data_IF_896418376283
#
_entry.id   IF_896418376283
#
_cell.length_a   1.000
_cell.length_b   1.000
_cell.length_c   1.000
_cell.angle_alpha   90.00
_cell.angle_beta   90.00
_cell.angle_gamma   90.00
#
_symmetry.space_group_name_H-M   'P 1'
#
loop_
_entity.id
_entity.type
_entity.pdbx_description
1 polymer ?
#
# COMPACT_ATOMS: atom_id res chain seq x y z
N UNK A 1 -4.44 37.31 -15.58
CA UNK A 1 -3.58 38.49 -14.61
C UNK A 1 -2.17 38.87 -15.67
N UNK A 2 -1.59 39.95 -15.79
CA UNK A 2 -0.61 39.98 -16.65
C UNK A 2 0.47 40.35 -15.35
N UNK A 3 1.60 39.96 -15.32
CA UNK A 3 2.71 40.48 -14.44
C UNK A 3 3.64 41.10 -15.67
N UNK A 4 3.74 42.37 -15.18
CA UNK A 4 4.76 43.34 -16.20
C UNK A 4 5.83 43.23 -16.07
N UNK A 5 6.79 42.89 -17.02
CA UNK A 5 8.16 42.83 -17.84
C UNK A 5 8.82 44.10 -17.05
N UNK A 6 9.63 43.75 -15.72
CA UNK A 6 10.88 45.14 -15.08
C UNK A 6 11.71 45.37 -16.47
N UNK A 7 11.44 45.57 -17.46
CA UNK A 7 13.01 45.97 -17.96
C UNK A 7 14.09 46.87 -17.41
N UNK A 8 14.41 45.72 -16.90
CA UNK A 8 15.94 46.48 -16.08
C UNK A 8 16.60 47.09 -17.35
N UNK A 9 16.90 48.58 -17.25
CA UNK A 9 17.97 48.77 -18.27
C UNK A 9 19.34 48.91 -17.40
N UNK A 10 19.88 48.23 -17.86
CA UNK A 10 21.20 47.88 -17.84
C UNK A 10 22.15 48.67 -17.99
N UNK A 11 22.51 49.29 -17.43
CA UNK A 11 24.03 50.21 -18.24
C UNK A 11 24.85 49.78 -18.71
N UNK A 12 25.27 49.70 -19.88
CA UNK A 12 26.12 49.17 -20.97
C UNK A 12 27.51 49.80 -20.12
N UNK A 13 28.04 49.65 -19.02
CA UNK A 13 28.81 49.71 -18.63
C UNK A 13 30.46 49.20 -19.88
N UNK A 14 30.70 50.05 -19.77
CA UNK A 14 32.26 49.85 -21.19
C UNK A 14 33.17 48.85 -20.38
N UNK A 15 33.04 47.12 -20.99
CA UNK A 15 33.75 46.36 -20.59
C UNK A 15 35.47 46.91 -20.79
N UNK A 16 36.17 46.89 -20.01
CA UNK A 16 37.53 46.98 -20.41
C UNK A 16 37.85 45.28 -19.91
N UNK A 17 38.86 44.49 -21.30
CA UNK A 17 39.18 43.04 -21.22
C UNK A 17 40.01 42.79 -20.57
N UNK A 18 39.83 41.75 -19.41
CA UNK A 18 40.27 41.83 -18.39
C UNK A 18 42.04 40.77 -18.62
N UNK A 19 42.10 40.44 -20.07
CA UNK A 19 42.95 39.90 -20.74
C UNK A 19 43.69 41.18 -21.03
N UNK A 20 45.32 41.83 -21.56
CA UNK A 20 45.93 42.18 -22.30
C UNK A 20 46.07 41.73 -23.26
N UNK A 21 45.75 42.29 -24.72
CA UNK A 21 45.81 42.06 -25.90
C UNK A 21 47.49 41.11 -26.21
N UNK A 22 47.71 40.26 -26.45
CA UNK A 22 49.21 39.72 -27.06
C UNK A 22 50.45 40.80 -27.29
N UNK A 23 51.45 40.11 -26.92
CA UNK A 23 52.26 41.19 -26.70
C UNK A 23 52.62 41.69 -28.23
N UNK A 24 52.50 40.65 -29.26
CA UNK A 24 53.18 40.86 -30.64
C UNK A 24 51.65 42.06 -31.12
N UNK A 25 50.55 42.37 -30.35
CA UNK A 25 49.40 43.04 -31.10
C UNK A 25 49.88 43.99 -30.71
N UNK A 26 49.79 44.70 -29.30
CA UNK A 26 50.53 45.81 -28.94
C UNK A 26 51.71 46.35 -29.36
N UNK A 27 52.56 45.46 -30.02
CA UNK A 27 53.67 46.22 -31.09
C UNK A 27 54.13 46.40 -32.18
N UNK A 28 52.25 46.08 -32.81
CA UNK A 28 52.23 47.01 -33.81
C UNK A 28 51.76 48.03 -34.60
N UNK A 29 52.25 48.44 -35.24
CA UNK A 29 51.90 49.83 -35.38
C UNK A 29 50.24 49.78 -36.04
N UNK A 30 50.00 51.33 -35.49
CA UNK A 30 48.48 51.95 -35.52
C UNK A 30 47.95 51.65 -37.16
N UNK A 31 48.43 51.68 -38.43
CA UNK A 31 48.11 51.17 -39.42
C UNK A 31 47.89 49.80 -39.94
N UNK A 32 48.44 49.06 -39.03
CA UNK A 32 48.09 47.30 -39.37
C UNK A 32 46.91 46.51 -38.06
N UNK A 33 46.68 47.23 -37.63
CA UNK A 33 45.78 46.98 -36.35
C UNK A 33 44.22 47.57 -37.02
N UNK A 34 44.39 48.37 -38.00
CA UNK A 34 43.16 49.31 -38.49
C UNK A 34 43.07 48.82 -39.88
N UNK A 35 41.79 48.91 -41.02
CA UNK A 35 41.58 48.39 -42.10
C UNK A 35 42.32 49.84 -42.58
N UNK A 36 42.56 50.33 -43.84
CA UNK A 36 43.08 51.72 -43.74
C UNK A 36 42.01 52.15 -45.34
N UNK A 37 41.16 50.80 -46.05
CA UNK A 37 39.52 51.50 -46.62
C UNK A 37 38.66 52.10 -45.93
N UNK A 38 38.64 50.92 -44.81
CA UNK A 38 37.19 51.53 -43.75
C UNK A 38 37.51 51.75 -42.39
N UNK A 39 38.52 51.91 -41.75
CA UNK A 39 38.88 52.02 -40.92
C UNK A 39 38.56 51.67 -39.28
N UNK A 40 37.56 50.34 -39.76
CA UNK A 40 37.70 49.70 -38.30
C UNK A 40 38.87 48.14 -37.78
N UNK A 41 39.37 48.72 -36.82
CA UNK A 41 40.14 47.85 -36.23
C UNK A 41 39.96 45.86 -36.36
N UNK A 42 40.54 45.31 -36.78
CA UNK A 42 40.71 44.15 -37.04
C UNK A 42 40.62 42.94 -35.46
N UNK A 43 40.85 43.68 -34.48
CA UNK A 43 40.65 43.08 -32.83
C UNK A 43 39.23 43.48 -33.00
N UNK A 44 38.45 44.55 -33.58
CA UNK A 44 36.75 44.46 -33.08
C UNK A 44 36.09 43.70 -33.85
N UNK A 45 36.93 43.77 -34.89
CA UNK A 45 36.43 42.56 -36.19
C UNK A 45 36.67 40.86 -35.53
N UNK A 46 37.66 40.64 -34.95
CA UNK A 46 37.52 39.10 -34.18
C UNK A 46 36.51 39.41 -33.45
N UNK A 47 36.65 39.99 -32.33
CA UNK A 47 35.72 40.17 -31.24
C UNK A 47 33.75 39.97 -31.74
N UNK A 48 33.50 40.89 -32.75
CA UNK A 48 32.27 40.76 -33.17
C UNK A 48 32.35 39.02 -33.83
N UNK A 49 32.99 38.44 -34.80
CA UNK A 49 32.93 37.69 -34.92
C UNK A 49 32.95 36.21 -34.04
N UNK A 50 33.66 36.28 -32.65
CA UNK A 50 33.81 35.59 -31.69
C UNK A 50 32.32 35.32 -30.92
N UNK A 51 31.49 36.79 -30.44
CA UNK A 51 30.45 36.86 -30.36
C UNK A 51 29.46 36.43 -31.58
N UNK A 52 29.39 36.58 -32.68
CA UNK A 52 28.56 35.83 -33.29
C UNK A 52 28.70 34.46 -33.19
N UNK A 53 30.41 33.93 -32.96
CA UNK A 53 30.92 31.81 -32.95
C UNK A 53 29.35 31.61 -31.63
N UNK A 54 30.00 32.61 -31.09
CA UNK A 54 29.17 32.40 -29.56
C UNK A 54 27.67 32.28 -29.31
N UNK A 55 26.80 33.41 -29.84
CA UNK A 55 25.29 33.83 -30.12
C UNK A 55 25.15 32.21 -30.68
N UNK A 56 25.77 31.96 -32.41
CA UNK A 56 25.52 30.80 -32.78
C UNK A 56 25.62 29.74 -32.27
N UNK A 57 26.41 29.69 -31.66
CA UNK A 57 26.16 28.32 -30.60
C UNK A 57 25.35 28.27 -29.47
N UNK A 58 25.24 29.41 -28.50
CA UNK A 58 23.99 29.61 -27.71
C UNK A 58 22.72 28.81 -28.97
N UNK A 59 22.07 29.77 -29.70
CA UNK A 59 21.31 29.48 -30.59
C UNK A 59 21.10 28.14 -30.63
N UNK A 60 22.39 26.91 -31.36
CA UNK A 60 22.19 25.82 -31.64
C UNK A 60 22.07 25.04 -30.31
N UNK A 61 22.34 25.88 -28.99
CA UNK A 61 22.14 24.63 -27.79
C UNK A 61 20.44 24.95 -27.30
N UNK A 62 19.99 26.07 -27.30
CA UNK A 62 18.40 26.20 -27.36
C UNK A 62 17.81 25.68 -27.93
N UNK A 63 17.74 25.41 -29.10
CA UNK A 63 17.44 24.87 -30.39
C UNK A 63 17.15 23.63 -30.25
N UNK A 64 18.82 22.69 -29.44
CA UNK A 64 18.84 21.15 -29.58
C UNK A 64 17.92 20.82 -27.88
N UNK A 65 17.56 21.98 -26.72
CA UNK A 65 17.24 21.93 -25.52
C UNK A 65 15.65 21.75 -26.17
N UNK A 66 15.40 22.71 -26.81
CA UNK A 66 13.69 23.21 -27.35
C UNK A 66 13.21 21.82 -28.31
N UNK A 67 13.95 20.97 -28.99
CA UNK A 67 14.01 20.14 -29.43
C UNK A 67 13.91 18.50 -28.66
N UNK A 68 15.31 18.76 -27.40
CA UNK A 68 14.80 17.84 -26.56
C UNK A 68 13.42 17.63 -25.74
N UNK A 69 13.15 18.67 -25.35
CA UNK A 69 12.04 19.31 -24.75
C UNK A 69 10.68 18.49 -25.35
N UNK A 70 10.80 18.48 -26.54
CA UNK A 70 9.33 18.44 -27.56
C UNK A 70 9.03 16.81 -27.66
N UNK A 71 10.51 16.19 -28.20
CA UNK A 71 10.64 15.01 -27.94
C UNK A 71 10.29 13.96 -26.84
N UNK A 72 10.51 14.53 -26.12
CA UNK A 72 10.63 14.13 -24.22
C UNK A 72 8.53 14.30 -24.24
N UNK A 73 8.13 15.78 -24.41
CA UNK A 73 6.57 15.82 -24.44
C UNK A 73 6.09 14.72 -25.02
N UNK A 74 6.29 14.58 -26.18
CA UNK A 74 5.81 14.12 -27.65
C UNK A 74 6.12 11.98 -26.66
N UNK A 75 7.40 11.62 -26.07
CA UNK A 75 7.33 10.78 -25.46
C UNK A 75 6.74 10.11 -24.08
N UNK A 76 5.84 11.27 -23.78
CA UNK A 76 5.12 11.20 -22.13
C UNK A 76 3.44 10.96 -23.22
N UNK A 77 2.94 11.79 -23.83
CA UNK A 77 2.03 12.25 -24.29
C UNK A 77 2.04 10.63 -24.87
N UNK A 78 2.90 9.71 -25.87
CA UNK A 78 2.76 8.60 -26.36
C UNK A 78 2.30 7.40 -25.13
N UNK A 79 3.22 7.54 -23.84
CA UNK A 79 3.16 6.46 -22.45
C UNK A 79 1.61 7.05 -21.69
N UNK A 80 1.40 8.04 -21.90
CA UNK A 80 -0.13 8.47 -21.02
C UNK A 80 -0.91 7.94 -22.16
N UNK A 81 -0.98 7.86 -23.57
CA UNK A 81 -2.06 7.06 -24.14
C UNK A 81 -2.12 6.00 -24.61
N UNK A 82 -1.01 5.77 -23.87
CA UNK A 82 -0.59 3.60 -24.04
C UNK A 82 -1.71 2.99 -22.59
N UNK A 83 -1.04 4.34 -21.54
CA UNK A 83 -2.11 4.09 -20.09
C UNK A 83 -3.31 4.07 -20.29
N UNK A 84 -4.13 5.25 -21.29
CA UNK A 84 -5.62 5.47 -21.03
C UNK A 84 -6.21 4.35 -21.98
N UNK A 85 -5.60 3.40 -23.02
CA UNK A 85 -6.03 2.90 -24.06
C UNK A 85 -5.84 1.39 -22.87
N UNK A 86 -4.90 1.16 -22.15
CA UNK A 86 -4.84 0.34 -21.40
C UNK A 86 -6.02 0.12 -19.81
N UNK A 87 -5.88 1.27 -19.44
CA UNK A 87 -6.32 1.29 -18.37
C UNK A 87 -8.61 1.08 -19.00
N UNK A 88 -8.40 1.50 -20.07
CA UNK A 88 -10.03 1.20 -21.28
C UNK A 88 -10.25 -0.13 -21.55
N UNK A 89 -9.09 -0.53 -21.81
CA UNK A 89 -9.27 -2.20 -21.92
C UNK A 89 -9.29 -2.96 -21.33
N UNK A 90 -8.65 -2.60 -19.83
CA UNK A 90 -8.97 -3.58 -18.65
C UNK A 90 -10.28 -2.88 -18.19
N UNK A 91 -10.71 -1.86 -18.34
CA UNK A 91 -12.37 -1.28 -17.55
C UNK A 91 -13.50 -2.55 -18.86
N UNK A 92 -12.98 -2.59 -19.89
CA UNK A 92 -14.09 -3.40 -21.09
C UNK A 92 -13.71 -4.93 -20.23
N UNK A 93 -12.69 -4.94 -20.26
CA UNK A 93 -12.39 -6.56 -20.02
C UNK A 93 -13.47 -7.46 -18.65
N UNK A 94 -13.33 -6.49 -17.66
CA UNK A 94 -13.88 -6.21 -16.30
C UNK A 94 -15.61 -6.49 -16.61
N UNK A 95 -15.82 -5.30 -17.32
CA UNK A 95 -17.02 -4.91 -17.61
C UNK A 95 -18.13 -6.11 -18.32
N UNK A 96 -17.36 -7.00 -19.48
CA UNK A 96 -16.98 -7.92 -20.21
C UNK A 96 -17.51 -8.96 -19.17
N UNK A 97 -16.68 -9.14 -18.32
CA UNK A 97 -16.34 -10.27 -17.28
C UNK A 97 -17.33 -10.51 -16.39
N UNK A 98 -18.03 -9.17 -15.87
CA UNK A 98 -19.02 -8.63 -14.95
C UNK A 98 -20.69 -9.36 -15.80
N UNK A 99 -20.66 -8.76 -17.10
CA UNK A 99 -21.84 -9.01 -17.76
C UNK A 99 -22.25 -10.40 -18.17
N UNK A 100 -21.07 -11.02 -18.23
CA UNK A 100 -20.86 -12.81 -18.74
C UNK A 100 -21.19 -13.43 -17.63
N UNK A 101 -20.75 -13.27 -16.20
CA UNK A 101 -20.80 -13.79 -15.19
C UNK A 101 -22.07 -13.45 -14.59
N UNK A 102 -22.74 -12.29 -14.78
CA UNK A 102 -24.71 -11.92 -14.81
C UNK A 102 -25.33 -12.75 -15.41
N UNK A 103 -25.01 -12.97 -16.56
CA UNK A 103 -26.04 -13.96 -18.06
C UNK A 103 -25.76 -15.14 -17.08
N UNK A 104 -24.44 -16.20 -16.93
CA UNK A 104 -24.80 -16.93 -16.25
C UNK A 104 -25.62 -17.68 -14.84
N UNK A 105 -25.09 -16.64 -14.27
CA UNK A 105 -25.76 -16.55 -12.77
C UNK A 105 -27.37 -16.45 -12.69
N UNK A 106 -27.55 -15.57 -14.00
CA UNK A 106 -29.55 -15.16 -14.52
C UNK A 106 -29.63 -16.87 -15.23
N UNK A 107 -29.08 -17.31 -16.08
CA UNK A 107 -29.26 -18.83 -16.41
C UNK A 107 -29.31 -19.92 -15.19
N UNK A 108 -28.41 -19.94 -14.48
CA UNK A 108 -28.66 -20.71 -13.42
C UNK A 108 -29.79 -21.19 -13.07
N UNK A 109 -29.87 -19.48 -12.23
CA UNK A 109 -31.29 -18.94 -11.68
C UNK A 109 -32.44 -19.18 -12.06
N UNK A 110 -32.33 -19.47 -13.69
CA UNK A 110 -33.64 -19.97 -14.43
C UNK A 110 -33.57 -20.79 -14.22
N UNK A 111 -32.58 -22.05 -14.87
CA UNK A 111 -33.05 -23.43 -14.56
C UNK A 111 -32.96 -23.95 -13.36
N UNK A 112 -32.61 -23.66 -12.27
CA UNK A 112 -33.18 -24.00 -10.60
C UNK A 112 -34.27 -23.61 -10.24
N UNK A 113 -35.23 -22.35 -10.87
CA UNK A 113 -36.49 -21.86 -11.16
C UNK A 113 -37.76 -23.36 -12.08
N UNK A 114 -37.20 -23.39 -12.97
CA UNK A 114 -37.50 -24.19 -13.70
C UNK A 114 -37.60 -26.06 -13.09
N UNK A 115 -36.56 -26.22 -12.73
CA UNK A 115 -36.54 -27.80 -11.89
C UNK A 115 -37.15 -27.69 -10.54
N UNK A 116 -37.21 -26.30 -9.93
CA UNK A 116 -37.71 -26.41 -8.59
C UNK A 116 -39.38 -26.19 -9.05
N UNK A 117 -40.05 -26.14 -10.14
CA UNK A 117 -41.70 -25.63 -10.55
C UNK A 117 -41.74 -27.04 -10.91
N UNK A 118 -40.66 -27.76 -12.01
CA UNK A 118 -40.99 -29.22 -12.26
C UNK A 118 -41.15 -30.11 -10.86
N UNK A 119 -40.48 -29.90 -9.69
CA UNK A 119 -40.19 -31.21 -8.68
C UNK A 119 -41.33 -30.73 -8.17
N UNK A 120 -41.89 -29.38 -7.96
CA UNK A 120 -43.28 -28.68 -7.36
C UNK A 120 -44.59 -29.41 -8.19
N UNK A 121 -44.78 -29.40 -9.30
CA UNK A 121 -46.08 -30.10 -10.62
C UNK A 121 -45.83 -31.87 -10.43
N UNK A 122 -44.28 -32.30 -9.72
CA UNK A 122 -44.25 -34.02 -9.78
C UNK A 122 -44.35 -33.80 -7.91
N UNK A 123 -45.03 -33.41 -7.27
CA UNK A 123 -44.98 -33.27 -5.96
C UNK A 123 -46.65 -33.23 -5.64
N UNK A 124 -46.89 -32.09 -6.52
CA UNK A 124 -48.71 -32.17 -6.40
C UNK A 124 -49.05 -33.52 -7.14
N UNK A 125 -48.98 -33.49 -8.08
CA UNK A 125 -49.48 -34.83 -8.58
C UNK A 125 -49.53 -35.87 -7.77
N UNK A 126 -48.55 -36.60 -7.04
CA UNK A 126 -47.98 -37.74 -6.36
C UNK A 126 -48.74 -37.47 -5.45
N UNK A 127 -49.11 -36.38 -4.56
CA UNK A 127 -50.24 -35.72 -3.56
C UNK A 127 -51.54 -35.82 -3.90
N UNK A 128 -51.88 -35.73 -5.06
CA UNK A 128 -53.27 -35.83 -5.44
C UNK A 128 -53.41 -37.56 -5.87
N UNK A 129 -52.75 -37.84 -5.99
CA UNK A 129 -52.76 -39.80 -6.67
C UNK A 129 -52.82 -40.32 -5.33
N UNK A 130 -52.06 -39.73 -4.04
CA UNK A 130 -52.06 -40.14 -3.18
C UNK A 130 -53.55 -40.14 -1.76
N UNK A 131 -54.35 -38.96 -2.01
CA UNK A 131 -55.67 -38.67 -1.69
C UNK A 131 -56.39 -39.34 -2.64
N UNK A 132 -56.05 -39.34 -3.82
CA UNK A 132 -57.11 -39.97 -4.81
C UNK A 132 -57.41 -41.82 -4.21
N UNK A 133 -56.27 -42.20 -3.90
CA UNK A 133 -56.08 -43.53 -3.38
C UNK A 133 -56.74 -44.36 -2.11
N UNK A 134 -56.45 -43.16 -1.24
CA UNK A 134 -57.36 -42.86 0.02
C UNK A 134 -58.45 -42.44 0.53
N UNK A 135 -58.62 -42.16 -0.64
CA UNK A 135 -60.36 -41.31 -0.77
C UNK A 135 -61.00 -42.89 -1.49
N UNK A 136 -60.18 -43.63 -2.49
CA UNK A 136 -61.12 -44.56 -2.84
C UNK A 136 -61.01 -45.95 -1.88
N UNK A 137 -60.22 -46.05 -1.01
CA UNK A 137 -59.45 -47.12 -0.22
C UNK A 137 -60.63 -46.71 1.43
N UNK A 138 -61.09 -45.54 1.40
CA UNK A 138 -61.83 -45.23 2.63
C UNK A 138 -63.38 -45.37 1.76
N UNK A 139 -63.83 -45.39 0.69
CA UNK A 139 -64.65 -45.45 0.12
C UNK A 139 -64.83 -47.14 0.15
N UNK A 140 -64.18 -47.88 -0.23
CA UNK A 140 -64.19 -49.21 0.04
C UNK A 140 -64.72 -50.07 1.16
N UNK A 141 -63.71 -49.06 2.19
CA UNK A 141 -63.73 -49.82 3.89
C UNK A 141 -65.39 -49.54 4.10
N UNK A 142 -66.15 -47.79 3.64
CA UNK A 142 -66.96 -47.53 4.17
C UNK A 142 -68.34 -48.65 3.31
N UNK A 143 -68.23 -48.81 2.35
CA UNK A 143 -68.95 -49.87 1.82
C UNK A 143 -69.01 -51.34 2.14
N UNK A 144 -67.94 -51.89 2.92
CA UNK A 144 -67.75 -53.47 3.38
C UNK A 144 -67.86 -52.88 4.64
N UNK A 145 -68.42 -51.82 6.07
CA UNK A 145 -68.60 -51.82 6.66
C UNK A 145 -70.57 -51.33 6.68
N UNK A 146 -71.08 -51.02 6.00
CA UNK A 146 -72.30 -51.11 5.56
C UNK A 146 -72.93 -52.69 5.10
N UNK A 147 -72.28 -53.56 4.17
CA UNK A 147 -72.35 -54.84 4.13
C UNK A 147 -72.64 -55.53 5.19
N UNK A 148 -71.52 -55.29 6.44
CA UNK A 148 -71.00 -56.11 7.59
C UNK A 148 -72.69 -55.83 8.50
N UNK A 149 -72.82 -54.40 8.26
CA UNK A 149 -74.03 -54.16 9.01
C UNK A 149 -75.73 -54.77 8.68
N UNK A 150 -75.66 -54.66 7.81
CA UNK A 150 -77.06 -55.53 6.84
C UNK A 150 -76.75 -56.85 7.34
N UNK A 151 -75.90 -57.74 7.17
CA UNK A 151 -75.19 -58.82 7.44
C UNK A 151 -75.82 -59.29 8.94
N UNK A 152 -74.86 -58.55 9.57
CA UNK A 152 -75.76 -58.26 11.30
C UNK A 152 -77.32 -58.15 11.19
N UNK A 153 -77.92 -57.08 10.78
CA UNK A 153 -79.08 -56.93 10.78
C UNK A 153 -80.09 -58.45 10.82
N UNK A 154 -79.54 -59.34 9.63
CA UNK A 154 -80.31 -60.50 8.78
C UNK A 154 -79.99 -61.45 9.69
N UNK A 155 -78.87 -61.63 10.77
CA UNK A 155 -78.58 -62.56 11.59
C UNK A 155 -79.31 -62.29 12.85
N UNK A 156 -79.35 -60.94 13.32
CA UNK A 156 -80.67 -60.88 14.34
C UNK A 156 -81.75 -60.89 14.19
N UNK A 157 -82.39 -60.64 12.76
CA UNK A 157 -83.85 -61.24 12.46
C UNK A 157 -83.73 -62.73 12.68
N UNK A 158 -82.94 -63.19 11.95
CA UNK A 158 -82.93 -64.34 12.47
C UNK A 158 -82.76 -65.20 13.51
N UNK A 159 -81.78 -64.50 14.43
CA UNK A 159 -81.99 -65.26 16.10
C UNK A 159 -83.28 -64.87 16.05
N UNK A 160 -83.98 -64.10 16.31
CA UNK A 160 -85.33 -63.62 16.54
C UNK A 160 -86.55 -64.74 15.90
N UNK A 161 -86.43 -64.79 15.03
CA UNK A 161 -87.69 -66.10 14.30
C UNK A 161 -87.00 -67.16 15.44
N UNK A 162 -85.90 -67.34 15.26
CA UNK A 162 -85.10 -68.67 16.05
C UNK A 162 -86.33 -68.84 17.62
N UNK A 163 -85.59 -67.88 18.09
CA UNK A 163 -86.34 -67.42 19.25
C UNK A 163 -87.79 -67.70 20.14
N UNK A 164 -88.76 -66.98 18.59
CA UNK A 164 -90.19 -67.76 18.54
C UNK A 164 -90.48 -69.14 18.51
N UNK A 165 -90.06 -69.76 17.68
CA UNK A 165 -89.96 -71.29 17.26
C UNK A 165 -89.89 -72.28 18.60
N UNK A 166 -88.37 -71.65 19.25
CA UNK A 166 -88.10 -72.48 20.29
C UNK A 166 -88.94 -72.49 21.27
N UNK A 167 -89.65 -71.03 21.59
CA UNK A 167 -90.52 -70.78 22.53
C UNK A 167 -91.73 -71.16 22.00
N UNK A 168 -92.14 -71.64 21.10
CA UNK A 168 -93.29 -72.52 20.51
C UNK A 168 -93.32 -73.86 20.72
N UNK A 169 -92.07 -74.66 20.69
CA UNK A 169 -91.75 -75.80 20.65
C UNK A 169 -91.54 -76.36 22.39
N UNK A 170 -90.93 -75.41 23.11
CA UNK A 170 -91.06 -75.67 24.42
C UNK A 170 -92.41 -75.89 24.89
N UNK A 171 -93.61 -74.90 24.39
CA UNK A 171 -95.01 -74.72 24.70
C UNK A 171 -95.54 -76.06 24.73
N UNK A 172 -95.46 -76.71 23.00
CA UNK A 172 -95.66 -78.38 22.70
C UNK A 172 -94.65 -79.41 23.80
N UNK A 173 -94.07 -79.07 24.18
CA UNK A 173 -93.05 -79.95 24.85
C UNK A 173 -93.58 -79.98 26.55
N UNK A 174 -94.28 -79.28 26.64
CA UNK A 174 -94.48 -78.78 28.19
C UNK A 174 -96.12 -80.21 27.72
N UNK A 175 -96.97 -79.61 26.80
CA UNK A 175 -98.29 -79.93 26.88
C UNK A 175 -97.81 -81.48 26.91
N UNK A 176 -96.95 -82.18 26.02
CA UNK A 176 -96.70 -83.49 25.55
C UNK A 176 -96.18 -84.18 27.45
N UNK A 177 -95.28 -82.97 28.05
CA UNK A 177 -94.85 -84.04 29.14
C UNK A 177 -96.55 -83.86 30.15
N UNK A 178 -97.49 -83.26 30.20
CA UNK A 178 -98.52 -83.26 30.86
C UNK A 178 -99.20 -84.42 30.52
N UNK A 179 -99.35 -84.85 29.30
CA UNK A 179 -100.31 -85.90 28.52
C UNK A 179 -99.51 -87.22 29.74
N UNK A 180 -98.24 -87.34 28.71
CA UNK A 180 -97.64 -88.58 29.20
C UNK A 180 -97.69 -88.62 30.91
N UNK A 181 -97.78 -87.47 31.70
CA UNK A 181 -98.10 -87.64 32.99
C UNK A 181 -99.37 -88.60 33.26
N UNK A 182 -100.12 -87.97 32.63
CA UNK A 182 -101.83 -88.28 32.64
C UNK A 182 -101.68 -90.18 31.95
N UNK A 183 -101.59 -90.53 31.54
CA UNK A 183 -101.06 -91.80 31.03
C UNK A 183 -100.26 -92.56 31.94
N UNK A 184 -99.39 -91.96 32.48
CA UNK A 184 -98.38 -92.98 33.86
C UNK A 184 -99.26 -92.93 34.81
N UNK A 185 -100.37 -92.33 35.44
CA UNK A 185 -101.44 -92.52 36.41
C UNK A 185 -102.50 -93.41 35.75
N UNK A 186 -103.07 -93.53 34.43
CA UNK A 186 -103.80 -94.44 33.81
C UNK A 186 -103.24 -95.68 33.70
N UNK A 187 -102.12 -95.75 34.02
CA UNK A 187 -100.91 -97.06 33.58
C UNK A 187 -101.15 -98.00 34.85
N UNK A 188 -100.42 -97.19 35.88
CA UNK A 188 -100.54 -97.30 37.48
C UNK A 188 -101.85 -97.99 37.49
N UNK A 189 -103.19 -97.53 37.35
CA UNK A 189 -104.52 -97.72 37.40
C UNK A 189 -104.59 -99.39 36.94
N UNK A 190 -104.66 -99.05 36.06
CA UNK A 190 -104.32 -100.57 34.74
C UNK A 190 -103.54 -101.73 35.65
N UNK A 191 -102.40 -101.24 36.06
CA UNK A 191 -101.56 -102.57 36.77
C UNK A 191 -101.93 -102.98 37.41
N UNK A 192 -102.52 -102.22 38.66
CA UNK A 192 -103.58 -102.71 39.88
C UNK A 192 -104.98 -103.79 39.48
N UNK A 193 -105.84 -103.21 38.25
CA UNK A 193 -106.53 -104.63 37.33
C UNK A 193 -105.54 -105.90 36.98
N UNK A 194 -104.40 -105.29 36.62
CA UNK A 194 -103.94 -106.57 35.78
C UNK A 194 -103.50 -107.79 37.01
N UNK A 195 -102.86 -107.19 38.40
CA UNK A 195 -102.61 -107.88 38.93
C UNK A 195 -103.42 -108.82 39.57
N UNK A 196 -104.84 -108.60 39.40
CA UNK A 196 -106.19 -109.38 39.94
C UNK A 196 -106.48 -110.19 38.81
N UNK A 197 -106.22 -110.11 37.52
CA UNK A 197 -106.20 -110.96 36.26
C UNK A 197 -105.25 -111.88 36.15
N UNK A 198 -103.96 -111.87 36.73
CA UNK A 198 -103.10 -112.41 36.68
C UNK A 198 -102.99 -113.85 37.48
N UNK A 199 -103.84 -113.81 38.03
CA UNK A 199 -104.29 -115.03 39.09
C UNK A 199 -105.07 -115.95 38.29
N UNK A 200 -105.96 -115.49 37.06
CA UNK A 200 -106.71 -116.33 35.94
C UNK A 200 -106.02 -116.72 34.81
N UNK A 201 -104.97 -116.05 34.65
CA UNK A 201 -104.22 -116.68 32.92
C UNK A 201 -103.09 -117.68 33.46
N UNK A 202 -102.99 -118.59 34.37
CA UNK A 202 -102.47 -119.23 34.37
C UNK A 202 -102.65 -120.75 33.24
N UNK A 203 -103.74 -120.55 33.21
CA UNK A 203 -104.65 -121.52 32.18
C UNK A 203 -104.63 -122.04 30.88
N UNK A 204 -103.95 -120.61 29.83
CA UNK A 204 -103.90 -120.43 28.90
C UNK A 204 -102.74 -120.16 28.26
N UNK A 205 -101.90 -121.37 27.83
CA UNK A 205 -100.50 -121.66 26.84
C UNK A 205 -100.62 -121.23 25.37
N UNK A 206 -101.16 -120.27 25.15
CA UNK A 206 -101.76 -119.93 23.61
C UNK A 206 -101.78 -118.73 23.23
N UNK A 207 -100.83 -117.85 24.30
CA UNK A 207 -100.35 -116.41 24.07
C UNK A 207 -98.71 -116.53 23.62
N UNK A 208 -97.88 -117.51 23.26
CA UNK A 208 -96.88 -118.06 22.71
C UNK A 208 -96.98 -118.06 20.96
N UNK A 209 -98.04 -117.53 20.11
CA UNK A 209 -98.02 -117.38 18.88
C UNK A 209 -97.50 -115.91 18.56
N UNK A 210 -98.11 -114.98 19.63
CA UNK A 210 -98.31 -113.13 19.19
C UNK A 210 -96.52 -112.73 19.62
N UNK A 211 -95.91 -113.23 20.30
CA UNK A 211 -94.24 -112.98 20.74
C UNK A 211 -93.28 -113.10 19.66
N UNK A 212 -93.63 -114.13 18.49
CA UNK A 212 -92.87 -114.66 17.47
C UNK A 212 -93.47 -113.51 16.05
N UNK A 213 -94.99 -112.71 16.18
CA UNK A 213 -94.98 -111.38 14.97
C UNK A 213 -94.32 -110.83 15.83
N UNK A 214 -94.43 -110.17 16.77
CA UNK A 214 -93.68 -109.34 17.51
C UNK A 214 -92.20 -109.62 17.55
N UNK A 215 -91.22 -110.21 17.35
CA UNK A 215 -89.97 -110.76 17.19
C UNK A 215 -89.36 -110.23 15.55
N UNK A 216 -90.70 -110.31 14.83
CA UNK A 216 -90.73 -110.45 13.60
C UNK A 216 -90.62 -108.83 12.54
N UNK A 217 -91.78 -107.96 13.53
CA UNK A 217 -91.61 -106.66 13.42
C UNK A 217 -90.69 -105.92 13.82
N UNK A 218 -90.36 -106.29 15.44
CA UNK A 218 -88.89 -105.84 15.65
C UNK A 218 -87.73 -106.18 15.13
N UNK A 219 -87.79 -107.23 14.53
CA UNK A 219 -86.36 -106.98 12.89
C UNK A 219 -86.57 -106.45 12.18
N UNK A 220 -87.73 -106.28 11.28
CA UNK A 220 -87.82 -105.62 10.44
C UNK A 220 -87.71 -103.82 10.67
N UNK A 221 -88.13 -103.56 12.12
CA UNK A 221 -87.99 -101.97 12.19
C UNK A 221 -86.58 -102.05 13.22
N UNK A 222 -85.59 -102.91 13.05
CA UNK A 222 -84.47 -102.35 13.19
C UNK A 222 -83.96 -102.81 12.07
N UNK A 223 -83.76 -103.32 10.76
CA UNK A 223 -83.82 -103.05 9.48
C UNK A 223 -83.73 -101.76 9.17
N UNK A 224 -84.75 -101.22 9.06
CA UNK A 224 -85.23 -100.13 8.88
C UNK A 224 -84.73 -98.97 9.49
N UNK A 225 -84.57 -99.31 10.46
CA UNK A 225 -83.75 -98.22 11.42
C UNK A 225 -82.68 -97.59 11.35
N UNK A 226 -81.96 -99.32 11.13
CA UNK A 226 -80.42 -99.37 10.91
C UNK A 226 -79.58 -98.85 9.13
N UNK A 227 -81.12 -98.92 8.28
CA UNK A 227 -80.85 -98.45 7.05
C UNK A 227 -81.04 -96.97 6.98
N UNK A 228 -81.89 -96.58 7.60
CA UNK A 228 -82.17 -95.07 8.12
C UNK A 228 -81.08 -94.00 8.61
N UNK A 229 -80.17 -94.76 9.70
CA UNK A 229 -79.26 -94.52 10.10
C UNK A 229 -77.78 -94.51 9.38
N UNK A 230 -77.55 -95.76 8.51
CA UNK A 230 -76.95 -95.49 7.85
C UNK A 230 -76.93 -94.67 6.41
N UNK A 231 -78.40 -94.04 5.91
CA UNK A 231 -78.47 -93.32 4.84
C UNK A 231 -78.02 -91.99 5.42
N UNK A 232 -78.56 -91.50 6.78
CA UNK A 232 -78.34 -89.88 7.62
C UNK A 232 -76.88 -90.15 7.73
N UNK A 233 -75.49 -91.25 7.97
CA UNK A 233 -74.46 -90.57 7.91
C UNK A 233 -73.90 -90.77 7.02
N UNK A 234 -74.35 -91.36 5.82
CA UNK A 234 -73.49 -91.18 4.62
C UNK A 234 -73.80 -89.48 3.75
N UNK A 235 -75.20 -89.19 4.51
CA UNK A 235 -75.62 -88.16 3.83
C UNK A 235 -74.99 -86.82 5.07
N UNK A 236 -74.78 -87.11 6.03
CA UNK A 236 -73.95 -86.24 6.87
C UNK A 236 -72.09 -86.04 6.76
N UNK A 237 -71.98 -87.14 5.99
CA UNK A 237 -70.42 -87.35 5.87
C UNK A 237 -70.20 -87.11 4.19
N UNK A 238 -71.18 -86.92 3.57
CA UNK A 238 -70.97 -86.35 2.05
C UNK A 238 -71.59 -84.56 2.31
N UNK A 239 -72.04 -84.31 3.31
CA UNK A 239 -71.89 -82.91 3.47
C UNK A 239 -70.45 -82.02 3.89
N UNK A 240 -70.63 -82.73 5.08
CA UNK A 240 -69.15 -82.29 6.02
C UNK A 240 -68.27 -82.43 4.90
N UNK A 241 -67.73 -83.62 4.13
CA UNK A 241 -66.98 -83.89 3.27
C UNK A 241 -66.55 -82.55 2.04
N UNK A 242 -67.99 -82.11 1.89
CA UNK A 242 -68.16 -80.73 0.91
C UNK A 242 -67.60 -79.73 1.38
N UNK A 243 -67.90 -79.72 2.33
CA UNK A 243 -67.57 -78.12 3.37
C UNK A 243 -66.00 -78.48 3.60
N UNK A 244 -65.20 -79.83 3.88
CA UNK A 244 -63.95 -79.50 3.68
C UNK A 244 -63.76 -79.42 2.90
N UNK A 245 -64.11 -79.84 1.84
CA UNK A 245 -63.28 -79.47 0.36
C UNK A 245 -63.25 -77.67 -0.15
N UNK A 246 -64.29 -77.01 0.60
CA UNK A 246 -64.97 -75.96 -0.01
C UNK A 246 -63.70 -74.46 0.75
N UNK A 247 -63.74 -75.39 1.83
CA UNK A 247 -62.23 -75.27 3.15
C UNK A 247 -61.07 -74.97 2.73
N UNK A 248 -60.68 -76.31 2.18
CA UNK A 248 -59.49 -76.48 1.77
C UNK A 248 -58.88 -75.45 0.23
N UNK A 249 -60.09 -75.74 -0.53
CA UNK A 249 -60.04 -74.11 -1.63
C UNK A 249 -60.25 -72.71 -0.93
N UNK A 250 -60.51 -72.07 -0.25
CA UNK A 250 -60.51 -71.21 0.59
C UNK A 250 -59.02 -70.56 1.11
N UNK A 251 -58.67 -71.74 1.71
CA UNK A 251 -57.76 -71.74 2.07
C UNK A 251 -56.41 -71.53 1.21
N UNK A 252 -56.28 -72.71 -0.08
CA UNK A 252 -55.34 -72.25 -0.93
C UNK A 252 -55.60 -70.75 -1.36
N UNK A 253 -56.85 -70.41 -1.99
CA UNK A 253 -56.86 -69.10 -2.19
C UNK A 253 -56.39 -67.91 -1.32
N UNK A 254 -56.86 -68.29 -0.33
CA UNK A 254 -55.94 -67.14 0.36
C UNK A 254 -54.31 -67.46 0.82
N UNK A 255 -54.23 -68.32 0.67
CA UNK A 255 -52.38 -68.77 1.00
C UNK A 255 -52.08 -67.72 -1.10
N UNK A 256 -52.59 -68.01 -1.57
CA UNK A 256 -52.41 -66.75 -3.18
C UNK A 256 -52.25 -65.67 -2.79
N UNK A 257 -53.83 -65.54 -2.22
CA UNK A 257 -53.68 -64.19 -2.26
C UNK A 257 -52.59 -63.58 -0.81
N UNK A 258 -51.94 -64.16 -0.03
CA UNK A 258 -51.55 -63.68 0.78
C UNK A 258 -49.65 -63.91 0.36
N UNK A 259 -49.57 -65.00 -0.66
CA UNK A 259 -48.24 -64.49 -1.33
C UNK A 259 -47.73 -63.59 -2.40
N UNK A 260 -49.10 -63.27 -2.98
CA UNK A 260 -49.33 -62.18 -4.12
C UNK A 260 -49.15 -60.63 -2.73
N UNK A 261 -49.79 -60.32 -1.62
CA UNK A 261 -49.45 -59.22 -0.65
C UNK A 261 -48.13 -59.06 -0.50
N UNK A 262 -47.44 -60.52 -0.50
CA UNK A 262 -45.98 -60.42 0.35
C UNK A 262 -45.26 -59.90 -0.84
N UNK A 263 -45.07 -60.60 -2.23
CA UNK A 263 -44.67 -60.05 -2.97
C UNK A 263 -44.31 -58.62 -3.34
N UNK A 264 -45.85 -57.81 -3.40
CA UNK A 264 -45.77 -56.57 -3.67
C UNK A 264 -45.37 -55.46 -2.49
N UNK A 265 -45.49 -56.40 -1.67
CA UNK A 265 -44.62 -56.07 -0.47
C UNK A 265 -43.46 -55.46 -0.25
N UNK A 266 -42.85 -56.64 -0.77
CA UNK A 266 -41.31 -56.96 -1.05
C UNK A 266 -40.73 -55.94 -2.55
N UNK A 267 -41.77 -55.99 -3.35
CA UNK A 267 -41.63 -55.06 -4.07
C UNK A 267 -41.64 -53.30 -3.54
N UNK A 268 -42.74 -52.85 -2.78
CA UNK A 268 -43.06 -51.64 -2.79
C UNK A 268 -41.30 -51.32 -1.46
N UNK A 269 -41.47 -52.41 -0.74
CA UNK A 269 -39.69 -51.77 -0.20
C UNK A 269 -38.53 -51.97 -0.63
N UNK A 270 -38.37 -52.84 -2.10
CA UNK A 270 -37.16 -51.94 -3.05
C UNK A 270 -37.21 -50.67 -2.90
N UNK A 271 -38.56 -50.71 -3.79
CA UNK A 271 -38.17 -49.17 -3.99
C UNK A 271 -38.20 -48.21 -3.54
N UNK A 272 -38.52 -48.33 -2.10
CA UNK A 272 -38.51 -46.91 -1.03
C UNK A 272 -37.21 -47.34 -0.63
N UNK A 273 -36.16 -48.28 -0.57
CA UNK A 273 -34.91 -48.42 -0.56
C UNK A 273 -34.20 -47.68 -1.58
N UNK A 274 -34.60 -47.95 -2.98
CA UNK A 274 -33.92 -47.63 -3.95
C UNK A 274 -34.04 -45.59 -4.12
N UNK A 275 -35.03 -45.34 -3.81
CA UNK A 275 -35.18 -43.91 -3.43
C UNK A 275 -34.68 -43.25 -2.46
N UNK A 276 -34.67 -43.95 -1.48
CA UNK A 276 -33.70 -43.59 -0.19
C UNK A 276 -32.52 -43.58 -0.32
N UNK A 277 -31.71 -44.68 -1.14
CA UNK A 277 -30.16 -44.67 -1.62
C UNK A 277 -29.93 -43.73 -2.67
N UNK A 278 -30.91 -43.11 -3.78
CA UNK A 278 -31.09 -41.88 -4.32
C UNK A 278 -30.81 -40.44 -3.77
N UNK A 279 -31.87 -40.26 -2.73
CA UNK A 279 -31.70 -39.24 -2.02
C UNK A 279 -29.94 -39.12 -1.05
N UNK A 280 -29.92 -40.11 -0.23
CA UNK A 280 -28.85 -40.15 0.15
C UNK A 280 -27.57 -39.94 -0.71
N UNK A 281 -27.32 -40.68 -2.07
CA UNK A 281 -26.61 -39.85 -2.80
C UNK A 281 -26.05 -38.73 -2.91
N UNK A 282 -27.22 -37.97 -3.40
CA UNK A 282 -27.53 -36.96 -4.20
C UNK A 282 -27.38 -35.74 -2.58
N UNK A 283 -27.59 -36.43 -1.51
CA UNK A 283 -27.36 -35.45 -0.34
C UNK A 283 -26.18 -35.53 -0.03
N UNK A 284 -25.05 -36.88 0.06
CA UNK A 284 -23.55 -36.71 -0.18
C UNK A 284 -22.82 -35.54 -1.20
N UNK A 285 -23.76 -36.03 -2.59
CA UNK A 285 -22.70 -35.13 -3.17
C UNK A 285 -23.01 -33.95 -3.44
N UNK A 286 -23.97 -32.82 -3.05
CA UNK A 286 -24.56 -32.16 -2.59
C UNK A 286 -23.53 -31.25 -1.06
N UNK A 287 -23.52 -32.25 -0.21
CA UNK A 287 -22.65 -31.89 1.15
C UNK A 287 -21.18 -31.72 0.41
N UNK A 288 -20.56 -32.48 -0.52
CA UNK A 288 -19.13 -32.79 -1.29
C UNK A 288 -19.03 -31.38 -1.63
N UNK A 289 -20.28 -31.36 -2.97
CA UNK A 289 -19.88 -29.61 -3.12
C UNK A 289 -19.65 -28.50 -2.29
N UNK A 290 -20.68 -28.23 -1.30
CA UNK A 290 -21.12 -27.16 -0.61
C UNK A 290 -19.78 -27.32 0.36
N UNK A 291 -19.03 -28.10 0.57
CA UNK A 291 -17.65 -28.20 1.58
C UNK A 291 -16.61 -28.20 0.32
N UNK A 292 -16.48 -28.09 -0.59
CA UNK A 292 -15.15 -27.67 -1.83
C UNK A 292 -15.57 -26.76 -1.73
N UNK A 293 -16.79 -26.07 -1.99
CA UNK A 293 -17.28 -24.39 -2.21
C UNK A 293 -16.70 -23.29 -0.91
N UNK A 294 -16.81 -23.89 -0.02
CA UNK A 294 -16.52 -23.52 1.30
C UNK A 294 -15.36 -23.50 1.88
N UNK A 295 -14.61 -24.65 0.98
CA UNK A 295 -13.28 -24.61 0.76
C UNK A 295 -12.69 -23.48 -0.06
N UNK A 296 -13.08 -23.24 -1.11
CA UNK A 296 -12.67 -22.31 -2.70
C UNK A 296 -13.16 -21.03 -1.68
N UNK A 297 -14.07 -20.75 -0.69
CA UNK A 297 -14.07 -19.35 -0.78
C UNK A 297 -12.67 -18.94 0.69
N UNK A 298 -13.09 -19.95 1.53
CA UNK A 298 -11.65 -19.69 2.36
C UNK A 298 -10.25 -19.81 1.96
N UNK A 299 -9.94 -20.12 0.78
CA UNK A 299 -8.68 -19.81 0.22
C UNK A 299 -8.16 -18.92 -0.47
N UNK A 300 -9.67 -17.96 -1.16
CA UNK A 300 -10.10 -16.49 -2.03
C UNK A 300 -9.97 -15.31 -0.54
N UNK A 301 -10.41 -16.08 0.61
CA UNK A 301 -10.54 -14.73 1.38
C UNK A 301 -8.87 -14.93 2.38
N UNK A 302 -8.51 -16.24 2.01
CA UNK A 302 -7.34 -15.94 2.44
C UNK A 302 -5.86 -14.87 1.79
N UNK A 303 -6.37 -15.62 0.30
CA UNK A 303 -5.80 -14.48 -0.83
C UNK A 303 -6.13 -13.29 -0.57
N UNK A 304 -7.09 -13.18 -1.03
CA UNK A 304 -7.46 -11.33 -0.40
C UNK A 304 -7.10 -10.64 0.99
N UNK A 305 -7.12 -11.45 2.09
CA UNK A 305 -6.33 -10.44 3.21
C UNK A 305 -4.95 -10.56 2.59
N UNK A 306 -4.11 -11.67 2.17
CA UNK A 306 -2.59 -11.59 1.94
C UNK A 306 -2.35 -10.37 0.78
N UNK A 307 -3.17 -10.11 0.05
CA UNK A 307 -3.28 -8.91 -1.14
C UNK A 307 -3.36 -7.86 -0.04
N UNK A 308 -4.31 -7.56 0.50
CA UNK A 308 -4.80 -6.45 1.52
C UNK A 308 -3.40 -6.26 2.54
N UNK A 309 -2.96 -7.14 2.76
CA UNK A 309 -1.36 -7.06 3.87
C UNK A 309 -0.31 -6.46 3.40
N UNK A 310 -0.33 -6.69 1.73
CA UNK A 310 0.90 -6.54 1.06
C UNK A 310 0.45 -5.13 0.63
N UNK A 311 -0.66 -4.46 -0.04
CA UNK A 311 -0.94 -2.82 0.09
C UNK A 311 -1.09 -2.31 1.31
N UNK A 312 -0.93 -2.50 2.11
CA UNK A 312 -1.23 -1.96 3.99
C UNK A 312 0.48 -1.58 3.43
N UNK A 313 1.55 -2.63 3.75
CA UNK A 313 2.50 -2.42 3.43
C UNK A 313 3.26 -1.58 2.72
N UNK A 314 3.05 -1.60 1.33
CA UNK A 314 3.53 -0.58 0.32
C UNK A 314 2.91 1.04 0.59
N UNK A 315 1.81 1.03 1.54
CA UNK A 315 1.18 2.60 1.52
C UNK A 315 2.48 3.25 2.65
N UNK A 316 2.25 2.02 3.85
CA UNK A 316 3.18 2.29 4.92
C UNK A 316 4.50 3.01 4.28
N UNK A 317 5.14 1.80 3.40
CA UNK A 317 6.48 2.51 2.86
C UNK A 317 6.23 3.33 2.02
N UNK A 318 5.60 3.68 0.92
CA UNK A 318 5.05 5.02 0.64
C UNK A 318 5.02 6.30 1.11
N UNK A 319 4.63 6.05 2.29
CA UNK A 319 4.34 7.30 3.12
C UNK A 319 5.89 7.62 3.78
N UNK A 320 6.49 6.42 4.36
CA UNK A 320 7.85 6.62 4.92
C UNK A 320 9.01 7.14 3.60
N UNK A 321 8.54 6.78 2.62
CA UNK A 321 9.72 7.33 1.14
C UNK A 321 9.62 9.22 1.29
N UNK A 322 7.85 8.90 1.89
CA UNK A 322 7.27 10.76 1.27
C UNK A 322 7.91 11.57 2.35
N UNK A 323 8.28 10.91 3.51
CA UNK A 323 8.46 11.92 4.86
C UNK A 323 10.39 11.85 4.60
N UNK A 324 10.95 10.88 3.91
CA UNK A 324 12.08 10.72 3.47
C UNK A 324 12.40 11.83 2.93
N UNK A 325 12.02 12.02 1.94
CA UNK A 325 11.87 13.46 0.73
C UNK A 325 11.36 14.66 1.76
N UNK A 326 10.42 14.64 1.96
CA UNK A 326 10.24 16.06 2.61
C UNK A 326 11.14 15.94 3.66
N UNK A 327 12.03 15.47 4.48
CA UNK A 327 13.23 15.57 4.97
C UNK A 327 14.27 16.19 4.44
N UNK A 328 14.96 15.57 3.32
CA UNK A 328 15.51 15.76 2.66
C UNK A 328 15.50 16.83 1.54
N UNK A 329 14.25 17.48 1.32
CA UNK A 329 13.77 18.59 0.84
C UNK A 329 13.74 19.68 1.93
N UNK A 330 13.58 19.87 3.00
CA UNK A 330 13.80 20.89 4.09
C UNK A 330 15.41 20.87 4.19
N UNK A 331 16.19 19.64 4.51
CA UNK A 331 17.86 19.98 4.91
C UNK A 331 18.74 20.86 3.49
N UNK A 332 17.98 20.03 2.04
CA UNK A 332 18.61 20.95 0.48
C UNK A 332 17.77 22.49 0.61
N UNK A 333 16.73 23.10 1.06
CA UNK A 333 16.71 24.60 1.45
C UNK A 333 17.45 25.14 2.19
N UNK A 334 17.54 24.23 3.45
CA UNK A 334 18.63 24.80 4.07
C UNK A 334 19.74 25.33 3.92
N UNK A 335 20.39 24.04 2.91
CA UNK A 335 21.87 24.30 2.67
C UNK A 335 22.06 25.54 1.09
N UNK A 336 20.87 25.18 0.63
CA UNK A 336 20.42 26.52 -0.39
C UNK A 336 20.29 27.82 0.24
N UNK A 337 20.39 28.34 1.29
CA UNK A 337 19.83 29.46 1.81
C UNK A 337 21.30 29.85 2.85
N UNK A 338 22.10 28.66 3.16
CA UNK A 338 23.51 28.87 3.48
C UNK A 338 24.26 29.18 2.69
N UNK A 339 24.21 28.61 1.36
CA UNK A 339 24.81 28.81 0.14
C UNK A 339 25.10 30.11 -0.18
N UNK A 340 23.54 31.14 -0.56
CA UNK A 340 22.98 32.32 -0.33
C UNK A 340 23.62 33.05 0.39
N UNK A 341 23.62 32.86 1.65
CA UNK A 341 24.03 33.87 2.54
C UNK A 341 26.24 34.15 2.87
N UNK A 342 26.66 32.63 1.87
CA UNK A 342 28.15 32.77 1.59
C UNK A 342 28.63 33.78 0.95
N UNK A 343 27.34 33.62 -0.39
CA UNK A 343 27.82 34.01 -1.77
C UNK A 343 27.70 35.50 -0.95
N UNK A 344 26.58 35.97 -0.83
CA UNK A 344 26.83 37.17 -0.39
C UNK A 344 27.59 37.77 0.73
N UNK A 345 28.28 37.01 1.48
CA UNK A 345 29.34 37.67 2.32
C UNK A 345 30.56 37.78 1.13
N UNK A 346 30.80 37.21 0.06
CA UNK A 346 31.87 36.77 -0.70
C UNK A 346 31.80 38.24 -1.58
N UNK A 347 30.73 38.48 -1.59
CA UNK A 347 30.73 39.79 -2.74
C UNK A 347 30.82 40.93 -2.23
N UNK A 348 30.16 40.94 -0.47
CA UNK A 348 30.71 42.33 0.62
C UNK A 348 32.50 42.07 0.51
N UNK A 349 33.18 40.82 0.61
CA UNK A 349 34.52 40.84 0.75
C UNK A 349 34.89 41.07 -0.34
N UNK A 350 35.15 41.03 -2.00
CA UNK A 350 35.40 41.36 -3.11
C UNK A 350 35.28 42.45 -2.83
N UNK A 351 33.90 43.68 -2.96
CA UNK A 351 33.67 44.51 -2.72
C UNK A 351 34.38 45.26 -1.48
N UNK A 352 35.04 45.06 -0.29
CA UNK A 352 35.93 45.68 0.52
C UNK A 352 37.73 45.53 -0.06
N UNK A 353 37.46 44.28 -0.64
CA UNK A 353 39.43 43.76 -1.22
C UNK A 353 39.21 45.23 -2.39
N UNK A 354 38.33 45.54 -3.62
CA UNK A 354 38.19 46.49 -4.15
C UNK A 354 38.13 47.94 -3.92
N UNK A 355 37.48 48.33 -2.93
CA UNK A 355 37.76 49.41 -2.20
C UNK A 355 39.18 49.97 -1.63
N UNK A 356 39.79 48.83 -0.79
CA UNK A 356 41.06 48.68 -0.22
C UNK A 356 41.86 48.91 -1.04
N UNK A 357 42.01 48.62 -2.56
CA UNK A 357 42.87 48.56 -3.19
C UNK A 357 42.73 49.98 -4.10
N UNK A 358 41.33 50.18 -4.15
CA UNK A 358 41.50 52.09 -4.56
C UNK A 358 42.04 52.60 -3.73
N UNK A 359 41.74 52.17 -2.03
CA UNK A 359 42.48 53.59 -1.01
C UNK A 359 43.95 53.17 -1.11
N UNK A 360 44.61 52.28 -1.43
CA UNK A 360 45.78 52.10 -1.84
C UNK A 360 46.52 52.65 -2.52
N UNK A 361 46.24 52.61 -3.66
CA UNK A 361 46.23 53.60 -5.19
C UNK A 361 46.15 54.65 -4.80
N UNK A 362 45.56 55.01 -3.97
CA UNK A 362 44.94 56.48 -4.02
C UNK A 362 46.12 57.05 -2.58
N UNK A 363 46.50 56.38 -2.11
CA UNK A 363 47.26 56.93 -1.06
C UNK A 363 48.84 56.65 -1.49
N UNK A 364 48.90 55.55 -2.51
CA UNK A 364 50.32 55.22 -2.94
C UNK A 364 50.42 56.80 -4.35
N UNK A 365 49.26 57.22 -5.13
CA UNK A 365 49.40 58.41 -5.70
C UNK A 365 50.12 59.36 -4.88
N UNK A 366 49.19 59.51 -3.55
CA UNK A 366 50.27 61.01 -2.79
C UNK A 366 50.77 60.96 -2.12
N UNK A 367 51.72 59.92 -1.98
CA UNK A 367 53.06 59.59 -0.98
C UNK A 367 53.72 59.80 -2.75
N UNK A 368 53.78 59.45 -3.74
CA UNK A 368 54.33 59.55 -4.81
C UNK A 368 54.25 61.29 -5.22
N UNK A 369 53.37 62.11 -4.75
CA UNK A 369 53.08 63.23 -5.20
C UNK A 369 54.16 64.33 -4.59
N UNK A 370 53.85 63.26 -3.06
CA UNK A 370 54.80 64.24 -1.82
C UNK A 370 56.15 64.65 -2.05
N UNK A 371 56.51 62.92 -2.44
CA UNK A 371 57.38 62.50 -2.67
C UNK A 371 58.35 62.71 -4.14
N UNK A 372 57.50 63.48 -4.90
CA UNK A 372 58.46 64.17 -6.22
C UNK A 372 58.37 65.99 -5.89
N UNK A 373 57.38 66.34 -5.56
CA UNK A 373 57.20 67.96 -4.54
C UNK A 373 58.72 67.97 -3.66
N UNK A 374 58.77 67.38 -3.03
CA UNK A 374 60.16 67.30 -2.04
C UNK A 374 61.17 67.19 -3.10
N UNK A 375 61.23 66.23 -3.86
CA UNK A 375 62.42 66.17 -4.79
C UNK A 375 62.99 67.71 -5.90
N UNK A 376 61.31 68.30 -5.99
CA UNK A 376 61.48 69.47 -7.06
C UNK A 376 61.91 70.30 -5.79
N UNK A 377 61.20 70.44 -4.86
CA UNK A 377 61.88 71.41 -3.80
C UNK A 377 63.23 71.58 -3.23
N UNK A 378 63.82 70.38 -3.14
CA UNK A 378 65.20 70.19 -2.88
C UNK A 378 66.00 70.63 -4.51
N UNK A 379 65.79 70.16 -5.03
CA UNK A 379 66.31 70.72 -6.61
C UNK A 379 66.19 71.83 -6.84
N UNK A 380 65.04 72.53 -6.54
CA UNK A 380 65.09 73.95 -6.38
C UNK A 380 66.10 74.96 -5.17
N UNK A 381 66.37 74.26 -4.00
CA UNK A 381 66.74 75.20 -3.15
C UNK A 381 68.14 74.84 -3.48
N UNK A 382 68.62 73.42 -3.99
CA UNK A 382 70.41 73.26 -4.18
C UNK A 382 70.89 73.93 -4.78
N UNK A 383 70.81 75.02 -5.70
CA UNK A 383 71.47 76.14 -6.41
C UNK A 383 71.50 77.18 -5.19
N UNK A 384 70.86 77.63 -4.87
CA UNK A 384 71.05 78.19 -3.54
C UNK A 384 71.48 78.46 -2.07
N UNK A 385 71.44 77.04 -1.83
CA UNK A 385 72.35 76.50 -1.02
C UNK A 385 74.06 76.20 -1.05
N UNK A 386 74.14 76.18 -2.69
CA UNK A 386 75.22 76.14 -2.96
C UNK A 386 75.74 77.32 -3.03
N UNK A 387 75.51 78.12 -3.63
CA UNK A 387 75.63 80.01 -4.24
C UNK A 387 75.92 80.42 -2.84
N UNK A 388 75.09 80.27 -1.32
CA UNK A 388 75.42 80.77 -0.44
C UNK A 388 76.83 80.15 0.35
N UNK A 389 76.78 78.20 0.29
CA UNK A 389 77.98 78.31 0.52
C UNK A 389 79.49 78.41 -0.07
N UNK A 390 79.08 78.73 -1.51
CA UNK A 390 79.95 79.62 -2.18
C UNK A 390 80.76 80.82 -1.65
N UNK A 391 79.72 81.60 -1.40
CA UNK A 391 79.75 83.09 -0.98
C UNK A 391 80.34 83.07 0.79
N UNK A 392 80.42 82.54 1.23
CA UNK A 392 80.92 81.85 2.20
C UNK A 392 81.94 81.51 2.25
N UNK A 393 82.53 80.55 1.27
CA UNK A 393 83.59 80.04 1.27
C UNK A 393 84.76 81.53 0.92
N UNK A 394 83.72 81.96 -0.32
CA UNK A 394 84.72 83.44 -0.81
C UNK A 394 84.74 84.55 0.59
N UNK A 395 84.14 84.61 1.38
CA UNK A 395 84.08 85.69 2.59
C UNK A 395 85.28 84.74 3.50
N UNK A 396 85.51 83.64 3.87
CA UNK A 396 86.80 82.94 4.32
C UNK A 396 87.66 83.33 3.66
N UNK A 397 87.54 83.05 2.84
CA UNK A 397 89.23 83.28 1.97
C UNK A 397 89.45 84.60 1.84
N UNK A 398 88.66 85.86 1.83
CA UNK A 398 89.03 87.75 1.95
C UNK A 398 89.14 87.62 2.94
N UNK A 399 88.78 86.95 4.29
CA UNK A 399 89.07 86.87 6.08
C UNK A 399 90.87 86.80 5.96
N UNK A 400 90.90 85.58 5.09
CA UNK A 400 92.21 84.73 5.58
C UNK A 400 93.37 85.81 4.43
N UNK A 401 92.84 86.09 3.32
CA UNK A 401 93.54 87.54 2.53
C UNK A 401 94.26 88.61 3.70
N UNK A 402 92.88 89.02 4.13
CA UNK A 402 93.31 90.37 5.34
C UNK A 402 94.43 90.07 6.37
N UNK A 403 93.91 88.85 6.85
CA UNK A 403 94.74 88.37 8.23
C UNK A 403 96.42 88.55 7.73
N UNK A 404 96.51 87.54 6.34
CA UNK A 404 98.27 87.63 5.91
C UNK A 404 98.34 88.72 5.48
N UNK A 405 97.55 89.92 4.94
CA UNK A 405 97.98 91.29 4.53
C UNK A 405 98.30 91.90 6.04
N UNK A 406 97.89 91.94 6.77
CA UNK A 406 98.16 92.72 8.24
C UNK A 406 99.31 91.86 8.83
N UNK A 407 99.74 90.51 8.43
CA UNK A 407 100.94 89.36 8.92
C UNK A 407 102.04 89.99 8.90
N UNK A 408 101.88 90.53 7.38
CA UNK A 408 103.07 91.20 6.26
C UNK A 408 103.41 92.88 6.61
N UNK A 409 102.34 93.50 7.16
CA UNK A 409 102.24 94.96 7.94
C UNK A 409 102.49 95.09 8.66
N UNK A 410 102.52 93.83 9.92
CA UNK A 410 103.07 93.75 10.84
C UNK A 410 104.80 93.32 11.26
N UNK A 411 105.08 92.27 10.06
CA UNK A 411 106.78 91.90 9.88
C UNK A 411 107.13 92.80 9.44
N UNK A 412 106.58 93.99 8.30
CA UNK A 412 107.46 95.07 7.91
C UNK A 412 107.72 96.82 8.86
N UNK A 413 106.59 96.81 9.97
CA UNK A 413 106.83 96.89 10.64
C UNK A 413 107.69 96.72 11.84
N UNK A 414 107.83 95.80 12.02
CA UNK A 414 109.17 95.25 13.22
C UNK A 414 110.17 94.95 12.32
N UNK A 415 110.52 95.43 10.92
CA UNK A 415 111.98 95.42 10.28
C UNK A 415 112.33 97.26 10.53
N UNK A 416 111.24 97.54 10.50
CA UNK A 416 111.45 99.31 10.32
C UNK A 416 112.27 99.52 11.94
N UNK A 417 111.79 98.89 13.04
CA UNK A 417 112.04 99.50 13.69
C UNK A 417 113.24 98.59 14.36
N UNK A 418 113.33 97.65 14.06
CA UNK A 418 114.99 97.38 13.71
C UNK A 418 116.05 97.96 13.03
N UNK A 419 115.69 98.61 11.99
CA UNK A 419 116.63 99.50 11.24
C UNK A 419 116.27 100.87 12.14
N UNK A 420 115.64 101.14 12.93
CA UNK A 420 115.75 102.53 13.43
C UNK A 420 116.69 102.12 14.56
N UNK A 421 116.80 101.05 15.84
CA UNK A 421 117.34 100.98 16.34
C UNK A 421 118.77 100.56 16.42
N UNK A 422 119.38 99.91 15.28
CA UNK A 422 120.54 100.26 14.74
C UNK A 422 120.85 101.79 14.55
N UNK A 423 120.75 102.56 13.39
CA UNK A 423 120.85 103.60 13.33
C UNK A 423 121.35 104.42 14.85
N UNK A 424 120.33 104.66 15.78
CA UNK A 424 120.32 104.90 17.02
C UNK A 424 121.31 104.67 17.92
N UNK A 425 121.77 102.85 17.55
CA UNK A 425 123.19 102.65 18.01
C UNK A 425 124.64 103.27 17.31
N UNK A 426 124.33 102.84 15.91
CA UNK A 426 125.21 103.97 15.13
C UNK A 426 125.41 105.56 15.85
N UNK A 427 124.71 106.44 16.20
CA UNK A 427 124.36 107.56 16.60
C UNK A 427 124.92 107.67 18.04
N UNK A 428 124.91 107.08 18.68
CA UNK A 428 125.53 106.94 20.17
C UNK A 428 127.02 106.34 20.13
N UNK A 429 126.80 105.77 19.11
CA UNK A 429 128.78 105.36 18.78
C UNK A 429 129.47 106.55 18.46
N UNK A 430 128.98 107.60 17.40
CA UNK A 430 129.40 108.32 17.09
C UNK A 430 129.63 109.81 18.40
N UNK A 431 128.81 109.69 18.83
CA UNK A 431 128.37 110.70 20.24
C UNK A 431 129.82 110.26 21.36
N UNK A 432 129.75 109.03 21.25
CA UNK A 432 131.59 108.31 22.09
C UNK A 432 132.29 108.84 21.86
N UNK A 433 132.56 108.67 20.51
CA UNK A 433 133.43 109.12 19.97
C UNK A 433 134.18 110.14 20.14
N UNK A 434 133.35 111.32 19.90
CA UNK A 434 133.23 112.54 20.00
C UNK A 434 133.68 113.58 21.32
N UNK A 435 133.16 113.04 22.40
CA UNK A 435 133.11 112.69 23.60
C UNK A 435 134.89 112.14 24.02
N UNK A 436 135.26 111.22 23.64
CA UNK A 436 136.76 110.94 23.78
C UNK A 436 137.86 111.66 22.94
N UNK A 437 137.10 112.28 21.78
CA UNK A 437 138.42 112.88 21.22
C UNK A 437 138.64 114.46 21.76
N UNK A 438 137.18 115.11 22.79
CA UNK A 438 137.48 116.71 23.10
C UNK A 438 137.99 115.77 24.44
N UNK A 439 138.36 114.65 25.23
CA UNK A 439 139.12 114.64 26.50
C UNK A 439 140.28 114.62 25.96
N UNK A 440 140.41 113.65 25.27
CA UNK A 440 142.20 113.89 24.69
C UNK A 440 142.56 115.42 24.57
N UNK A 441 141.86 116.21 23.75
CA UNK A 441 142.05 117.73 23.63
C UNK A 441 142.36 118.57 25.05
N UNK A 442 141.24 118.06 25.69
CA UNK A 442 141.89 118.97 26.87
C UNK A 442 142.85 118.47 27.88
N UNK A 443 143.26 117.07 28.15
CA UNK A 443 144.17 116.61 28.52
C UNK A 443 145.56 117.68 27.91
N UNK A 444 145.64 117.60 26.83
CA UNK A 444 146.78 118.16 25.83
C UNK A 444 146.86 119.77 26.01
N UNK A 445 145.83 120.34 26.21
CA UNK A 445 145.98 121.75 26.81
C UNK A 445 146.12 122.32 28.33
N UNK A 446 145.85 120.79 29.46
CA UNK A 446 146.03 121.28 30.59
C UNK A 446 147.72 120.94 30.78
N UNK A 447 148.37 119.83 30.15
CA UNK A 447 150.20 119.84 30.14
C UNK A 447 150.63 121.29 29.50
N UNK A 448 149.89 121.69 28.86
CA UNK A 448 150.95 123.14 27.94
C UNK A 448 150.62 123.95 29.38
N UNK A 449 149.69 124.05 29.49
CA UNK A 449 149.39 125.37 30.79
C UNK A 449 150.25 124.63 32.01
N UNK A 450 150.45 123.54 32.33
CA UNK A 450 151.59 123.54 33.62
C UNK A 450 153.04 124.15 33.18
N UNK A 451 153.16 124.33 31.89
CA UNK A 451 154.35 124.73 31.48
C UNK A 451 155.31 125.95 32.58
N UNK A 452 154.22 126.86 32.06
CA UNK A 452 154.08 128.32 32.02
C UNK A 452 154.11 129.25 33.29
N UNK A 453 154.16 128.69 34.64
CA UNK A 453 154.06 129.63 35.53
C UNK A 453 154.63 128.94 36.85
N UNK A 454 155.47 129.83 37.78
CA UNK A 454 156.51 129.65 38.71
C UNK A 454 157.99 129.32 38.83
N UNK A 455 158.67 129.78 38.29
CA UNK A 455 159.41 130.56 38.95
C UNK A 455 158.87 132.24 38.95
N UNK A 456 158.64 132.27 40.24
CA UNK A 456 158.56 133.18 40.84
C UNK A 456 157.80 133.46 42.37
N UNK A 457 159.27 132.42 42.93
CA UNK A 457 159.08 132.65 44.52
C UNK A 457 160.65 131.34 45.10
#
# INVERSE_FOLDING_TARGET
MGERESVEREEMGLHIPFYPLPEEIQQMERSETVCQYCGVSYLILHEFQLLQDRLAQVERELQNQSGATERERAKRELLELGREEWERALREEIQRGATEKEKVLREEHEKRFKEKRFLNEEIEKMSEERWRVLKEKLHQANTHLEEQREDLHQLEERLKCVGLERDMTEGLLCKERELCQQLRERCVGQQQALTATLSLLRCSREELRDVQGFLSQLTGAWEDCSSQLLKRIRESYSVLREELRSVCVELQRIRTERENVEQKLIAQSRKTEELVNQQTHTQREQRDKLLSLSQELREKEEGWLSCQCRCDSLQSQLLACQQREEEATRKYSGAEQEVDALRRKLEHAQQKSKDLRRDSERMMESHRKALTKMEDDYRQELPFKLQAALEEQRTQNAVRLKEQEEELKREAGLELVIDREKSRELLLQYQREKEQLLLQYQREKEQWQRKVTVAVL
#
